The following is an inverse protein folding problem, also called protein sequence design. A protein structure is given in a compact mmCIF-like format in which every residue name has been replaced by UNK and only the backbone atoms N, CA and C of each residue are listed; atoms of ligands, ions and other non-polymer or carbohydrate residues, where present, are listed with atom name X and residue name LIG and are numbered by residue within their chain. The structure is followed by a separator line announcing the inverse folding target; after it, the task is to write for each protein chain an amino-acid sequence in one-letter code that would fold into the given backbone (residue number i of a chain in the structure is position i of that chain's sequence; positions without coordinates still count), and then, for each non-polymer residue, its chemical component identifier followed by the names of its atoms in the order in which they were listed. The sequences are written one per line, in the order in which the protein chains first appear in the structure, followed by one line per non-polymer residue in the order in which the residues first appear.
data_IF_504051381482
#
_entry.id   IF_504051381482
#
_cell.length_a   1.000
_cell.length_b   1.000
_cell.length_c   1.000
_cell.angle_alpha   90.00
_cell.angle_beta   90.00
_cell.angle_gamma   90.00
#
_symmetry.space_group_name_H-M   'P 1'
#
loop_
_entity.id
_entity.type
_entity.pdbx_description
1 polymer ?
#
# COMPACT_ATOMS: atom_id res chain seq x y z
N UNK A 1 -5.59 -43.11 -4.09
CA UNK A 1 -4.45 -42.21 -5.02
C UNK A 1 -4.07 -40.93 -4.67
N UNK A 2 -3.12 -40.34 -3.22
CA UNK A 2 -3.32 -38.73 -3.09
C UNK A 2 -1.61 -38.47 -3.87
N UNK A 3 -1.84 -36.96 -4.53
CA UNK A 3 -0.64 -36.69 -4.98
C UNK A 3 -0.04 -36.74 -4.13
N UNK A 4 1.82 -36.43 -4.25
CA UNK A 4 2.79 -36.40 -3.41
C UNK A 4 2.72 -34.96 -3.52
N UNK A 5 2.73 -34.17 -2.02
CA UNK A 5 3.04 -32.58 -1.53
C UNK A 5 4.73 -32.83 -1.83
N UNK A 6 4.69 -32.23 -2.88
CA UNK A 6 5.77 -31.48 -3.49
C UNK A 6 6.79 -30.87 -2.41
N UNK A 7 8.02 -30.97 -1.52
CA UNK A 7 8.96 -30.28 -0.63
C UNK A 7 9.24 -28.64 -1.02
N UNK A 8 8.83 -28.81 -2.21
CA UNK A 8 9.27 -27.04 -3.10
C UNK A 8 8.40 -26.21 -2.37
N UNK A 9 7.61 -26.23 -2.00
CA UNK A 9 6.31 -24.65 -1.27
C UNK A 9 7.04 -23.76 -0.80
N UNK A 10 8.45 -23.75 0.16
CA UNK A 10 8.65 -23.11 0.65
C UNK A 10 9.89 -22.22 0.23
N UNK A 11 10.60 -22.56 -0.66
CA UNK A 11 11.34 -21.33 -1.14
C UNK A 11 11.28 -20.51 -2.05
N UNK A 12 9.65 -20.56 -2.50
CA UNK A 12 9.43 -19.52 -3.76
C UNK A 12 8.62 -19.15 -3.23
N UNK A 13 8.20 -18.86 -1.75
CA UNK A 13 7.40 -17.53 -1.20
C UNK A 13 8.89 -17.11 -0.16
N UNK A 14 9.38 -17.45 -0.19
CA UNK A 14 10.98 -16.83 0.92
C UNK A 14 11.44 -15.52 0.27
N UNK A 15 11.85 -16.29 -1.33
CA UNK A 15 12.76 -14.85 -2.15
C UNK A 15 11.65 -13.76 -2.53
N UNK A 16 10.13 -14.23 -2.84
CA UNK A 16 9.39 -13.18 -3.06
C UNK A 16 9.02 -12.13 -2.06
N UNK A 17 9.27 -12.98 -0.72
CA UNK A 17 9.20 -12.06 0.58
C UNK A 17 10.57 -10.80 0.57
N UNK A 18 11.70 -11.67 0.45
CA UNK A 18 13.07 -10.57 0.25
C UNK A 18 12.87 -9.95 -0.81
N UNK A 19 12.27 -9.93 -2.13
CA UNK A 19 12.52 -9.19 -3.13
C UNK A 19 11.73 -7.81 -2.62
N UNK A 20 10.46 -8.24 -1.51
CA UNK A 20 9.12 -7.20 -1.72
C UNK A 20 9.54 -6.61 -0.34
N UNK A 21 10.62 -6.97 0.40
CA UNK A 21 11.23 -5.99 1.69
C UNK A 21 11.99 -5.61 1.22
N UNK A 22 12.99 -5.31 -0.10
CA UNK A 22 14.11 -4.72 -0.34
C UNK A 22 13.51 -3.84 -1.60
N UNK A 23 11.90 -3.86 -1.86
CA UNK A 23 11.48 -2.85 -3.06
C UNK A 23 10.39 -2.02 -2.19
N UNK A 24 9.80 -1.08 -3.05
CA UNK A 24 8.66 -0.64 -2.67
C UNK A 24 7.40 -0.95 -3.95
N UNK A 25 5.96 -0.67 -3.67
CA UNK A 25 5.16 -1.06 -4.70
C UNK A 25 4.91 0.30 -5.48
N UNK A 26 5.08 0.95 -6.41
CA UNK A 26 4.53 2.59 -6.25
C UNK A 26 4.16 2.32 -8.23
N UNK A 27 3.10 2.57 -8.83
CA UNK A 27 2.43 3.13 -9.85
C UNK A 27 2.46 1.56 -10.45
N UNK A 28 2.05 0.64 -9.84
CA UNK A 28 0.95 -0.72 -9.60
C UNK A 28 2.33 -1.85 -10.42
N UNK A 29 3.62 -1.56 -9.65
CA UNK A 29 5.03 -2.17 -9.57
C UNK A 29 6.19 -2.33 -8.58
N UNK A 30 6.32 -3.28 -8.16
CA UNK A 30 7.52 -3.74 -7.42
C UNK A 30 8.49 -2.28 -7.86
N UNK A 31 9.08 -1.70 -7.16
CA UNK A 31 10.58 -1.14 -7.71
C UNK A 31 11.47 -0.57 -6.85
N UNK A 32 12.71 -0.64 -7.34
CA UNK A 32 13.77 -0.51 -6.71
C UNK A 32 13.57 0.67 -5.38
N UNK A 33 14.17 1.17 -4.85
CA UNK A 33 14.21 1.95 -3.30
C UNK A 33 15.21 3.18 -4.07
N UNK A 34 14.84 4.50 -3.97
CA UNK A 34 15.93 5.68 -4.54
C UNK A 34 16.66 5.32 -2.84
N UNK A 35 16.43 5.84 -2.36
CA UNK A 35 17.22 5.81 -1.00
C UNK A 35 18.16 4.40 -0.55
N UNK A 36 18.90 4.73 0.08
CA UNK A 36 19.60 3.20 0.49
C UNK A 36 19.93 3.63 2.03
N UNK A 37 18.96 3.86 2.84
CA UNK A 37 18.82 3.47 4.18
C UNK A 37 17.75 1.66 4.59
N UNK A 38 18.19 1.32 5.26
CA UNK A 38 18.13 0.13 5.85
C UNK A 38 17.47 0.35 7.45
N UNK A 39 16.64 -0.72 7.44
CA UNK A 39 16.10 -1.09 8.96
C UNK A 39 15.85 -2.88 9.04
N UNK A 40 16.17 -2.92 10.44
CA UNK A 40 15.98 -4.68 10.45
C UNK A 40 14.63 -5.16 10.92
N UNK A 41 14.03 -6.14 10.38
CA UNK A 41 12.94 -6.52 10.62
C UNK A 41 13.27 -7.71 11.94
N UNK A 42 12.76 -7.19 12.98
CA UNK A 42 12.57 -8.21 14.29
C UNK A 42 11.73 -9.48 14.39
N UNK A 43 12.54 -10.41 14.94
CA UNK A 43 11.60 -11.75 14.81
C UNK A 43 11.84 -12.52 13.49
N UNK A 44 12.60 -11.36 12.20
CA UNK A 44 12.56 -12.25 11.10
C UNK A 44 13.79 -12.59 10.67
N UNK A 45 14.90 -12.43 10.45
CA UNK A 45 16.42 -11.83 10.81
C UNK A 45 16.17 -11.71 9.53
N UNK A 46 15.87 -10.72 8.67
CA UNK A 46 15.58 -9.48 7.56
C UNK A 46 15.64 -8.40 7.50
N UNK A 47 16.51 -7.65 6.35
CA UNK A 47 16.24 -5.98 6.61
C UNK A 47 15.26 -5.98 5.64
N UNK A 48 14.78 -4.62 5.77
CA UNK A 48 14.09 -3.70 4.57
C UNK A 48 14.62 -2.76 4.40
N UNK A 49 14.41 -1.95 3.00
CA UNK A 49 14.89 -0.57 2.95
C UNK A 49 13.63 0.36 3.25
N UNK A 50 14.55 1.64 3.54
CA UNK A 50 13.33 2.90 3.86
C UNK A 50 13.35 3.84 3.23
N UNK A 51 12.04 4.19 2.82
CA UNK A 51 11.73 5.01 1.73
C UNK A 51 12.30 6.25 2.36
N UNK A 52 13.59 7.12 1.05
CA UNK A 52 13.88 8.30 1.35
C UNK A 52 12.77 9.76 1.02
N UNK A 53 13.01 10.70 0.69
CA UNK A 53 12.45 11.85 0.30
C UNK A 53 11.94 11.67 -1.17
N UNK A 54 12.78 11.04 -2.17
CA UNK A 54 12.54 10.84 -3.51
C UNK A 54 11.23 9.51 -3.91
N UNK A 55 11.39 8.80 -3.12
CA UNK A 55 10.66 7.39 -2.91
C UNK A 55 8.92 8.08 -2.43
N UNK A 56 8.89 9.11 -1.70
CA UNK A 56 7.72 9.74 -1.39
C UNK A 56 7.22 10.46 -2.51
N UNK A 57 8.05 11.64 -2.89
CA UNK A 57 7.84 12.27 -3.87
C UNK A 57 7.80 11.06 -5.23
N UNK A 58 8.11 10.29 -5.82
CA UNK A 58 7.53 9.21 -6.55
C UNK A 58 6.27 8.60 -6.30
N UNK A 59 6.01 7.86 -5.02
CA UNK A 59 4.79 7.64 -4.77
C UNK A 59 3.63 8.65 -5.01
N UNK A 60 3.83 9.84 -4.14
CA UNK A 60 2.91 10.81 -4.39
C UNK A 60 2.33 11.54 -6.16
N UNK A 61 3.80 11.81 -6.37
CA UNK A 61 3.52 11.55 -8.40
C UNK A 61 2.75 10.90 -8.80
N UNK A 62 2.86 9.33 -8.04
CA UNK A 62 2.14 8.50 -8.88
C UNK A 62 0.89 8.17 -8.75
N UNK A 63 0.35 8.63 -7.38
CA UNK A 63 -0.98 8.67 -6.80
C UNK A 63 -1.82 10.15 -7.66
N UNK A 64 -0.73 11.19 -7.45
CA UNK A 64 -1.88 12.17 -8.02
C UNK A 64 -2.28 12.10 -9.47
N UNK A 65 -1.28 11.32 -10.72
CA UNK A 65 -1.80 11.59 -11.40
C UNK A 65 -3.33 10.23 -12.19
N UNK A 66 -2.82 9.18 -11.06
CA UNK A 66 -4.35 7.82 -10.80
C UNK A 66 -6.07 8.54 -10.20
N UNK A 67 -5.22 9.41 -9.49
CA UNK A 67 -6.75 10.30 -8.97
C UNK A 67 -7.84 10.29 -9.70
N UNK A 68 -7.77 11.36 -10.89
CA UNK A 68 -8.74 11.77 -11.57
C UNK A 68 -9.30 10.88 -12.30
N UNK A 69 -8.55 9.54 -12.52
CA UNK A 69 -9.32 8.54 -13.06
C UNK A 69 -9.90 7.62 -12.26
N UNK A 70 -9.31 7.55 -10.92
CA UNK A 70 -10.18 6.60 -10.02
C UNK A 70 -11.56 7.50 -9.44
N UNK A 71 -11.27 8.50 -9.39
CA UNK A 71 -12.19 9.31 -9.04
C UNK A 71 -13.60 8.86 -9.87
N UNK A 72 -13.21 9.28 -11.12
CA UNK A 72 -14.33 9.46 -12.55
C UNK A 72 -14.86 7.74 -11.99
N UNK A 73 -14.62 6.67 -11.95
CA UNK A 73 -15.20 5.30 -11.89
C UNK A 73 -16.54 5.79 -10.83
N UNK A 74 -16.57 6.41 -10.11
CA UNK A 74 -17.87 6.75 -8.97
C UNK A 74 -17.71 5.15 -7.97
N UNK A 75 -18.56 4.70 -6.97
CA UNK A 75 -18.74 4.01 -5.63
C UNK A 75 -18.60 2.76 -6.50
N UNK A 76 -19.32 2.48 -7.40
CA UNK A 76 -20.26 1.00 -8.10
C UNK A 76 -18.27 1.13 -8.81
N UNK A 77 -18.28 1.42 -9.91
CA UNK A 77 -16.95 1.32 -10.32
C UNK A 77 -15.80 0.91 -9.70
N UNK A 78 -14.94 1.35 -8.44
CA UNK A 78 -14.62 1.09 -7.42
C UNK A 78 -14.54 0.06 -6.40
N UNK A 79 -15.58 0.24 -6.10
CA UNK A 79 -16.59 -2.04 -5.73
C UNK A 79 -15.88 -2.66 -6.84
N UNK A 80 -16.59 -2.48 -8.19
CA UNK A 80 -16.06 -3.93 -9.03
C UNK A 80 -14.77 -3.93 -9.09
N UNK A 81 -13.53 -3.35 -9.48
CA UNK A 81 -12.14 -3.14 -8.94
C UNK A 81 -11.88 -3.79 -7.88
N UNK A 82 -12.39 -3.71 -6.28
CA UNK A 82 -12.51 -4.66 -5.50
C UNK A 82 -13.05 -6.17 -5.19
N UNK A 83 -13.77 -6.37 -6.13
CA UNK A 83 -14.43 -7.49 -6.01
C UNK A 83 -13.94 -8.80 -5.68
N UNK A 84 -12.25 -8.73 -6.41
CA UNK A 84 -11.67 -9.79 -5.52
C UNK A 84 -10.71 -9.60 -4.48
N UNK A 85 -10.69 -8.17 -3.53
CA UNK A 85 -9.82 -8.23 -2.72
C UNK A 85 -11.15 -7.99 -1.49
N UNK A 86 -10.85 -8.89 -0.41
CA UNK A 86 -12.20 -9.15 0.83
C UNK A 86 -12.80 -7.87 1.36
N UNK A 87 -14.02 -8.54 1.12
CA UNK A 87 -15.01 -6.71 1.04
C UNK A 87 -15.26 -7.17 3.02
N UNK A 88 -14.45 -6.31 3.76
CA UNK A 88 -14.74 -5.51 4.66
C UNK A 88 -14.01 -3.86 4.46
N UNK A 89 -15.02 -3.27 4.78
CA UNK A 89 -15.33 -2.01 4.82
C UNK A 89 -16.29 -1.28 3.89
N UNK A 90 -16.57 -0.50 4.64
CA UNK A 90 -17.19 0.60 3.95
C UNK A 90 -17.18 1.83 3.32
N UNK A 91 -17.02 2.44 2.71
CA UNK A 91 -15.99 4.06 2.01
C UNK A 91 -16.32 4.96 3.49
N UNK A 92 -15.31 5.06 3.61
CA UNK A 92 -14.60 6.40 4.96
C UNK A 92 -13.54 6.97 4.39
N UNK A 93 -14.12 8.45 4.76
CA UNK A 93 -13.31 9.45 4.49
C UNK A 93 -13.15 10.33 3.22
N UNK A 94 -12.65 10.94 2.94
CA UNK A 94 -12.61 12.50 1.98
C UNK A 94 -11.91 11.71 0.53
N UNK A 95 -11.96 12.08 -0.64
CA UNK A 95 -11.49 11.33 -1.51
C UNK A 95 -10.21 12.24 -1.66
N UNK A 96 -9.11 11.57 -2.40
CA UNK A 96 -7.60 11.71 -2.59
C UNK A 96 -6.61 11.55 -2.17
N UNK A 97 -5.75 11.99 -1.79
CA UNK A 97 -3.96 11.03 -1.01
C UNK A 97 -4.66 10.57 0.45
N UNK A 98 -4.17 9.61 0.58
CA UNK A 98 -4.68 9.02 2.05
C UNK A 98 -3.44 7.81 2.16
N UNK A 99 -2.95 8.83 3.44
CA UNK A 99 -1.82 7.96 4.21
C UNK A 99 -2.39 6.75 5.04
N UNK A 100 -1.85 5.26 5.12
CA UNK A 100 -2.25 4.38 6.28
C UNK A 100 -1.05 3.91 6.38
N UNK A 101 -0.78 4.48 8.11
CA UNK A 101 0.33 3.70 8.68
C UNK A 101 -0.26 2.32 9.68
N UNK A 102 -0.12 1.19 9.14
CA UNK A 102 -0.12 -0.13 9.44
C UNK A 102 0.18 -0.76 11.30
N UNK A 103 1.15 -0.03 11.81
CA UNK A 103 1.53 -0.03 12.90
C UNK A 103 0.56 0.86 13.63
N UNK A 104 -0.24 2.01 13.34
CA UNK A 104 -1.36 2.24 14.24
C UNK A 104 -2.84 1.32 14.09
N UNK A 105 -2.74 0.32 13.75
CA UNK A 105 -4.52 -0.68 13.48
C UNK A 105 -3.32 -2.39 13.64
N UNK A 106 -4.90 -2.92 14.29
CA UNK A 106 -4.83 -4.15 14.32
C UNK A 106 -5.00 -4.68 13.29
N UNK A 107 -3.84 -5.89 12.85
CA UNK A 107 -3.95 -6.41 11.57
C UNK A 107 -5.32 -6.75 11.05
N UNK A 108 -6.18 -7.24 11.78
CA UNK A 108 -7.36 -7.50 11.18
C UNK A 108 -8.12 -5.79 10.55
N UNK A 109 -7.89 -4.94 11.17
CA UNK A 109 -8.58 -3.51 10.83
C UNK A 109 -7.45 -3.38 9.21
N UNK A 110 -6.55 -3.53 9.14
CA UNK A 110 -5.74 -2.83 7.57
C UNK A 110 -6.45 -3.22 6.81
N UNK A 111 -6.67 -4.32 5.86
CA UNK A 111 -7.53 -4.83 4.96
C UNK A 111 -8.94 -3.48 4.92
N UNK A 112 -9.90 -3.74 5.60
CA UNK A 112 -11.03 -2.77 6.21
C UNK A 112 -10.39 -1.40 6.08
N UNK A 113 -9.68 -0.52 6.40
CA UNK A 113 -8.91 0.68 6.43
C UNK A 113 -8.80 1.03 4.92
N UNK A 114 -7.50 -0.25 3.83
CA UNK A 114 -7.26 0.33 3.07
C UNK A 114 -8.68 0.59 2.02
N UNK A 115 -9.69 -0.80 2.32
CA UNK A 115 -10.72 -0.66 1.04
C UNK A 115 -11.80 0.37 1.51
N UNK A 116 -12.08 0.45 2.75
CA UNK A 116 -13.10 1.63 3.15
C UNK A 116 -12.10 3.10 2.35
N UNK A 117 -10.91 3.34 2.04
CA UNK A 117 -10.10 4.89 1.66
C UNK A 117 -10.16 4.73 0.21
N UNK A 118 -9.96 3.27 -0.29
CA UNK A 118 -10.13 3.08 -2.25
C UNK A 118 -11.22 3.27 -2.19
N UNK A 119 -12.69 2.69 -1.52
CA UNK A 119 -13.83 2.79 -2.27
C UNK A 119 -14.50 4.20 -1.86
N UNK A 120 -13.94 5.39 -1.50
CA UNK A 120 -14.19 6.31 -1.09
C UNK A 120 -13.70 7.73 -2.00
N UNK A 121 -12.80 7.01 -2.74
CA UNK A 121 -12.00 7.20 -4.41
C UNK A 121 -10.62 7.87 -3.47
N UNK A 122 -10.36 7.31 -2.49
CA UNK A 122 -8.95 8.39 -2.34
C UNK A 122 -8.35 7.28 -2.83
N UNK A 123 -6.28 7.28 -3.26
CA UNK A 123 -5.63 6.84 -3.31
C UNK A 123 -4.68 6.42 -2.06
N UNK A 124 -4.37 5.09 -1.48
CA UNK A 124 -3.59 4.92 -0.87
C UNK A 124 -2.12 4.72 -0.64
N UNK A 125 -1.49 5.61 -0.30
CA UNK A 125 -0.09 4.95 0.18
C UNK A 125 0.29 4.04 1.74
N UNK A 126 0.28 3.21 1.37
CA UNK A 126 0.42 2.17 2.85
C UNK A 126 2.21 1.92 3.40
N UNK A 127 2.08 2.62 4.62
CA UNK A 127 3.07 2.27 5.15
C UNK A 127 3.07 0.90 6.05
N UNK A 128 4.02 -0.42 5.84
CA UNK A 128 3.95 -1.61 6.64
C UNK A 128 4.68 -1.02 8.19
N UNK A 129 3.89 -1.55 9.30
CA UNK A 129 4.61 -1.96 10.39
C UNK A 129 6.06 -2.65 9.65
N UNK A 130 7.45 -2.02 10.36
CA UNK A 130 8.50 -2.79 10.39
C UNK A 130 8.63 -3.81 11.07
N UNK A 131 8.20 -3.78 12.34
CA UNK A 131 8.36 -4.65 13.11
C UNK A 131 7.12 -6.15 12.49
N UNK A 132 6.54 -6.20 11.80
CA UNK A 132 5.33 -6.88 11.54
C UNK A 132 4.94 -6.60 9.77
N UNK A 133 5.50 -6.69 9.01
CA UNK A 133 5.79 -6.41 7.25
C UNK A 133 4.50 -6.86 6.75
N UNK A 134 4.59 -8.19 7.24
CA UNK A 134 3.47 -9.49 6.84
C UNK A 134 2.26 -9.16 5.78
N UNK A 135 1.29 -8.47 6.93
CA UNK A 135 -0.35 -8.14 6.57
C UNK A 135 -0.44 -7.38 5.75
N UNK A 136 0.91 -6.29 5.61
CA UNK A 136 0.70 -5.72 4.59
C UNK A 136 1.45 -5.68 3.16
N UNK A 137 1.97 -6.51 3.18
CA UNK A 137 2.64 -7.00 2.20
C UNK A 137 1.50 -8.22 1.23
N UNK A 138 0.74 -8.81 2.38
CA UNK A 138 -0.30 -9.96 1.65
C UNK A 138 -1.08 -9.12 0.88
N UNK A 139 -1.73 -7.78 1.58
CA UNK A 139 -2.39 -7.23 0.97
C UNK A 139 -2.13 -6.48 0.01
N UNK A 140 -0.50 -5.93 -0.56
CA UNK A 140 -0.52 -5.28 -1.60
C UNK A 140 -0.32 -5.72 -2.66
N UNK A 141 -0.20 -7.20 -2.35
CA UNK A 141 -0.05 -8.56 -3.15
C UNK A 141 -1.70 -8.95 -3.45
N UNK A 142 -2.86 -8.75 -2.43
CA UNK A 142 -3.76 -9.09 -3.08
C UNK A 142 -4.40 -7.71 -4.12
N UNK A 143 -4.23 -6.84 -3.61
CA UNK A 143 -4.36 -5.00 -4.44
C UNK A 143 -3.94 -5.21 -5.97
N UNK A 144 -2.66 -5.41 -6.00
CA UNK A 144 -2.04 -5.78 -7.06
C UNK A 144 -2.57 -7.39 -8.54
N UNK A 145 -3.01 -8.07 -7.88
CA UNK A 145 -3.91 -8.82 -8.49
C UNK A 145 -5.58 -8.51 -8.70
N UNK A 146 -5.60 -7.28 -8.20
CA UNK A 146 -7.07 -6.95 -8.83
C UNK A 146 -6.47 -6.42 -9.87
N UNK A 147 -6.35 -5.56 -10.35
CA UNK A 147 -5.32 -4.79 -11.58
C UNK A 147 -5.81 -3.54 -11.54
N UNK A 148 -5.35 -2.88 -10.02
CA UNK A 148 -6.33 -1.86 -9.69
C UNK A 148 -5.15 -0.61 -10.48
N UNK A 149 -6.13 0.52 -11.05
CA UNK A 149 -5.11 1.36 -11.82
C UNK A 149 -3.75 1.63 -11.23
N UNK A 150 -2.73 1.93 -12.10
CA UNK A 150 -1.70 2.51 -11.49
C UNK A 150 -1.54 3.23 -10.56
N UNK A 151 -0.85 3.31 -9.15
CA UNK A 151 -0.60 4.90 -8.32
C UNK A 151 -2.03 4.46 -7.74
N UNK A 152 -3.06 4.18 -7.92
CA UNK A 152 -4.26 3.62 -6.66
C UNK A 152 -3.58 3.64 -5.84
N UNK A 153 -2.83 2.36 -5.47
CA UNK A 153 -2.14 1.91 -4.09
C UNK A 153 -0.62 2.12 -4.15
N UNK A 154 -0.09 2.43 -3.22
CA UNK A 154 1.14 2.38 -3.15
C UNK A 154 1.46 1.78 -1.47
N UNK A 155 2.90 0.96 -1.76
CA UNK A 155 3.48 0.68 -0.44
C UNK A 155 4.45 0.90 -0.85
N UNK A 156 5.24 1.83 0.58
CA UNK A 156 6.49 2.46 0.91
C UNK A 156 7.16 2.00 2.36
N UNK A 157 7.87 0.98 2.46
CA UNK A 157 8.49 0.80 3.99
C UNK A 157 9.06 2.46 4.74
N UNK A 158 8.26 2.40 5.53
CA UNK A 158 8.72 3.97 6.45
C UNK A 158 7.79 4.46 7.08
N UNK A 159 8.21 5.56 7.79
CA UNK A 159 6.96 5.94 8.92
C UNK A 159 6.19 7.38 8.33
N UNK A 160 5.01 7.16 9.05
CA UNK A 160 4.30 8.28 9.35
C UNK A 160 4.95 9.63 9.63
N UNK A 161 5.56 9.43 9.78
CA UNK A 161 6.66 10.89 10.46
C UNK A 161 7.33 11.39 8.52
N UNK A 162 8.15 10.59 8.10
CA UNK A 162 8.96 10.27 7.30
C UNK A 162 7.76 10.89 6.29
N UNK A 163 6.86 10.51 6.19
CA UNK A 163 5.74 9.76 5.26
C UNK A 163 5.10 11.64 5.35
N UNK A 164 4.98 12.43 6.01
CA UNK A 164 4.39 13.97 6.26
C UNK A 164 5.41 15.00 6.44
N UNK A 165 6.72 14.94 6.35
CA UNK A 165 7.23 15.60 6.01
C UNK A 165 7.71 15.80 4.60
N UNK A 166 7.43 14.72 3.33
CA UNK A 166 7.97 14.25 1.95
C UNK A 166 6.84 14.59 1.57
N UNK A 167 5.23 14.44 1.71
CA UNK A 167 4.05 14.68 1.07
C UNK A 167 3.66 15.77 1.59
N UNK A 168 3.65 16.79 0.61
CA UNK A 168 2.63 18.06 0.94
C UNK A 168 1.20 17.47 0.92
N UNK A 169 1.02 17.00 2.24
CA UNK A 169 -0.58 16.83 2.45
C UNK A 169 -0.82 18.09 3.15
N UNK A 170 -1.63 18.63 2.03
CA UNK A 170 -2.22 19.66 2.30
C UNK A 170 -3.71 19.75 3.24
N UNK A 171 -3.51 20.09 4.54
CA UNK A 171 -5.11 20.36 5.62
C UNK A 171 -5.96 20.48 4.67
N UNK A 172 -6.66 19.62 4.56
CA UNK A 172 -8.52 20.37 3.86
C UNK A 172 -8.91 21.22 4.44
N UNK A 173 -8.65 22.01 3.94
CA UNK A 173 -9.62 23.65 4.29
C UNK A 173 -10.53 23.62 3.59
N UNK A 174 -11.90 23.51 4.75
CA UNK A 174 -12.70 23.30 4.31
C UNK A 174 -14.03 24.39 3.93
N UNK A 175 -13.07 25.89 3.97
CA UNK A 175 -13.58 27.23 3.67
C UNK A 175 -13.64 27.79 2.11
N UNK A 176 -12.17 26.90 1.25
CA UNK A 176 -12.13 27.15 -0.03
C UNK A 176 -13.20 26.82 -1.29
N UNK A 177 -14.42 26.95 -0.74
CA UNK A 177 -15.63 27.06 -1.52
C UNK A 177 -16.92 28.46 -1.41
N UNK A 178 -15.84 29.38 -1.64
CA UNK A 178 -17.09 30.48 -1.18
C UNK A 178 -16.63 31.34 -2.87
#
# INVERSE_FOLDING_TARGET
MRPAMSTDCTADWTDDLIEALLTHYVGGAWRAPLSTDMADVPGVGARLVLAGPADFARAGAAAAAALPGWAALGLAGRADALAGVARSGAPAGAPGLALIAAAALPATALAPAVTGRLLAGAAVLLLPDPAAPLPALGLIRALHRAALPAGVVALLHGTADAAARHLDLRPHDPDRNA
#
